data_IF_294120938888
#
_entry.id   IF_294120938888
#
_cell.length_a   1.000
_cell.length_b   1.000
_cell.length_c   1.000
_cell.angle_alpha   90.00
_cell.angle_beta   90.00
_cell.angle_gamma   90.00
#
_symmetry.space_group_name_H-M   'P 1'
#
loop_
_entity.id
_entity.type
_entity.pdbx_description
1 polymer ?
#
# COMPACT_ATOMS: atom_id res chain seq x y z
N UNK A 1 -9.72 10.87 23.24
CA UNK A 1 -10.73 11.23 22.39
C UNK A 1 -11.18 10.22 21.47
N UNK A 2 -12.72 10.50 21.45
CA UNK A 2 -13.53 9.45 20.73
C UNK A 2 -12.86 9.18 19.44
N UNK A 3 -13.09 8.20 18.47
CA UNK A 3 -12.34 7.88 17.41
C UNK A 3 -13.42 9.19 16.07
N UNK A 4 -14.71 9.56 16.36
CA UNK A 4 -15.71 10.26 15.68
C UNK A 4 -15.08 11.69 15.61
N UNK A 5 -14.28 11.81 16.44
CA UNK A 5 -13.25 13.47 16.42
C UNK A 5 -12.12 12.85 15.87
N UNK A 6 -11.49 12.52 15.19
CA UNK A 6 -10.46 12.25 14.67
C UNK A 6 -10.52 12.67 13.37
N UNK A 7 -9.77 13.40 12.60
CA UNK A 7 -9.44 13.74 11.03
C UNK A 7 -8.44 13.43 10.76
N UNK A 8 -8.24 12.30 9.75
CA UNK A 8 -7.23 11.49 9.10
C UNK A 8 -7.14 12.15 7.61
N UNK A 9 -5.79 12.34 7.41
CA UNK A 9 -5.32 12.82 5.95
C UNK A 9 -4.24 11.75 5.42
N UNK A 10 -4.94 11.77 4.02
CA UNK A 10 -3.60 11.80 3.14
C UNK A 10 -2.80 12.39 2.26
N UNK A 11 -1.57 12.14 2.50
CA UNK A 11 -1.04 13.51 1.70
C UNK A 11 -0.27 12.98 0.50
N UNK A 12 -0.35 13.93 -0.56
CA UNK A 12 -0.01 13.64 -1.89
C UNK A 12 1.34 14.46 -2.36
N UNK A 13 1.98 13.93 -2.70
CA UNK A 13 3.10 15.12 -3.26
C UNK A 13 3.44 15.07 -4.60
N UNK A 14 2.98 16.21 -4.72
CA UNK A 14 2.88 16.84 -6.10
C UNK A 14 4.13 17.31 -6.79
N UNK A 15 5.47 17.28 -6.46
CA UNK A 15 6.41 17.26 -6.74
C UNK A 15 7.82 16.77 -5.57
N UNK A 16 8.59 16.08 -6.40
CA UNK A 16 9.51 15.38 -5.82
C UNK A 16 10.87 15.84 -6.31
N UNK A 17 12.02 16.37 -5.89
CA UNK A 17 13.13 15.61 -6.27
C UNK A 17 14.22 14.13 -5.97
N UNK A 18 14.69 13.66 -7.26
CA UNK A 18 15.50 12.62 -6.90
C UNK A 18 15.19 11.31 -7.08
N UNK A 19 15.53 10.03 -7.01
CA UNK A 19 15.03 9.09 -7.41
C UNK A 19 13.44 8.82 -6.78
N UNK A 20 12.62 9.20 -5.52
CA UNK A 20 11.52 9.43 -5.05
C UNK A 20 10.56 9.91 -6.36
N UNK A 21 11.07 10.48 -6.85
CA UNK A 21 10.26 11.42 -8.25
C UNK A 21 9.37 10.21 -8.95
N UNK A 22 10.21 9.54 -9.39
CA UNK A 22 9.67 8.54 -10.20
C UNK A 22 8.75 7.91 -9.41
N UNK A 23 8.35 7.67 -8.31
CA UNK A 23 7.37 7.35 -7.29
C UNK A 23 6.20 7.97 -7.66
N UNK A 24 6.22 8.95 -7.70
CA UNK A 24 5.07 10.03 -7.63
C UNK A 24 3.81 9.58 -8.26
N UNK A 25 2.50 9.98 -7.44
CA UNK A 25 1.28 9.66 -7.92
C UNK A 25 0.92 9.59 -9.30
N UNK A 26 1.09 11.52 -9.65
CA UNK A 26 1.03 11.62 -11.25
C UNK A 26 1.82 10.67 -12.22
N UNK A 27 2.67 10.36 -11.88
CA UNK A 27 3.68 9.05 -13.00
C UNK A 27 3.00 7.56 -12.82
N UNK A 28 2.11 7.17 -12.20
CA UNK A 28 2.00 5.88 -12.14
C UNK A 28 0.75 5.84 -12.69
N UNK A 29 0.12 4.33 -13.35
CA UNK A 29 -0.75 4.31 -14.15
C UNK A 29 -2.24 4.02 -12.90
N UNK A 30 -3.29 4.36 -13.48
CA UNK A 30 -4.27 4.89 -12.80
C UNK A 30 -4.51 3.88 -11.65
N UNK A 31 -4.84 2.03 -12.28
CA UNK A 31 -4.52 1.54 -11.20
C UNK A 31 -4.04 1.41 -10.27
N UNK A 32 -3.03 2.02 -10.60
CA UNK A 32 -1.46 1.93 -9.49
C UNK A 32 -1.70 3.00 -8.43
N UNK A 33 -2.47 3.65 -8.82
CA UNK A 33 -3.10 5.12 -8.66
C UNK A 33 -3.80 4.62 -6.95
N UNK A 34 -4.39 4.34 -7.74
CA UNK A 34 -6.07 3.77 -6.93
C UNK A 34 -5.20 2.82 -5.73
N UNK A 35 -4.66 1.81 -6.31
CA UNK A 35 -4.11 0.62 -5.18
C UNK A 35 -2.71 1.41 -4.14
N UNK A 36 -2.72 2.50 -4.45
CA UNK A 36 -1.34 3.62 -3.65
C UNK A 36 -2.85 4.36 -2.44
N UNK A 37 -3.38 4.46 -3.30
CA UNK A 37 -4.47 5.19 -2.60
C UNK A 37 -5.16 4.49 -1.83
N UNK A 38 -5.60 3.64 -1.84
CA UNK A 38 -6.59 2.22 -1.24
C UNK A 38 -5.64 1.60 -0.30
N UNK A 39 -4.54 1.51 -0.09
CA UNK A 39 -3.93 1.45 0.86
C UNK A 39 -3.57 2.50 1.94
N UNK A 40 -3.59 3.78 1.80
CA UNK A 40 -3.24 4.25 2.43
C UNK A 40 -5.16 4.58 3.35
N UNK A 41 -6.01 4.69 2.76
CA UNK A 41 -7.07 4.61 3.01
C UNK A 41 -7.75 3.55 4.04
N UNK A 42 -6.74 2.15 3.75
CA UNK A 42 -7.05 0.97 4.56
C UNK A 42 -6.19 1.01 6.02
N UNK A 43 -5.34 2.11 5.79
CA UNK A 43 -4.77 2.62 7.08
C UNK A 43 -5.60 3.17 8.08
N UNK A 44 -6.51 4.47 7.57
CA UNK A 44 -7.56 4.84 7.66
C UNK A 44 -8.80 4.31 8.61
N UNK A 45 -9.09 2.95 7.84
CA UNK A 45 -9.96 2.09 8.09
C UNK A 45 -10.12 1.76 9.28
N UNK A 46 -8.59 0.87 9.51
CA UNK A 46 -8.16 0.58 10.60
C UNK A 46 -7.87 1.15 11.63
N UNK A 47 -7.77 2.33 12.17
CA UNK A 47 -7.50 3.26 13.16
C UNK A 47 -8.95 4.06 13.62
N UNK A 48 -9.91 3.47 12.89
CA UNK A 48 -11.45 4.10 13.10
C UNK A 48 -12.11 3.12 14.07
N UNK A 49 -11.21 2.04 14.37
CA UNK A 49 -11.80 0.76 15.47
C UNK A 49 -10.56 0.76 16.17
N UNK A 50 -9.68 1.72 16.88
CA UNK A 50 -8.81 1.27 17.31
C UNK A 50 -8.60 2.61 18.52
N UNK A 51 -8.63 2.12 20.19
CA UNK A 51 -8.21 3.18 20.88
C UNK A 51 -6.82 3.86 20.78
N UNK A 52 -6.97 5.22 21.47
CA UNK A 52 -5.77 5.97 21.49
C UNK A 52 -4.75 5.56 22.00
N UNK A 53 -4.75 4.16 22.66
CA UNK A 53 -3.32 3.29 23.53
C UNK A 53 -2.87 2.73 22.69
N UNK A 54 -3.91 2.09 21.69
CA UNK A 54 -4.02 0.95 20.75
C UNK A 54 -3.10 1.81 19.18
N UNK A 55 -3.94 3.13 18.84
CA UNK A 55 -2.70 3.77 18.19
C UNK A 55 -1.26 4.44 18.37
N UNK A 56 -1.09 4.52 19.61
CA UNK A 56 -0.05 4.84 20.42
C UNK A 56 1.05 3.77 20.33
N UNK A 57 0.68 2.44 20.72
CA UNK A 57 1.15 1.21 20.51
C UNK A 57 1.53 1.15 19.04
N UNK A 58 1.24 0.85 17.99
CA UNK A 58 0.95 1.01 16.60
C UNK A 58 2.17 2.08 16.56
N UNK A 59 1.94 2.86 16.64
CA UNK A 59 3.09 4.34 16.33
C UNK A 59 4.80 3.51 16.73
N UNK A 60 4.72 3.28 17.65
CA UNK A 60 5.90 2.80 18.16
C UNK A 60 6.45 1.34 17.32
N UNK A 61 5.28 0.77 17.36
CA UNK A 61 5.52 -0.80 15.94
C UNK A 61 6.16 -0.15 14.60
N UNK A 62 5.51 1.17 14.05
CA UNK A 62 6.34 1.66 13.29
C UNK A 62 8.15 1.79 13.20
N UNK A 63 8.56 2.13 14.16
CA UNK A 63 9.96 1.87 14.25
C UNK A 63 10.60 0.71 14.91
N UNK A 64 9.91 -0.26 14.69
CA UNK A 64 10.67 -1.95 15.11
C UNK A 64 10.26 -2.19 13.78
N UNK A 65 10.46 -3.99 14.25
CA UNK A 65 10.49 -4.71 13.08
C UNK A 65 8.69 -5.46 12.90
N UNK A 66 7.88 -4.93 13.82
CA UNK A 66 6.88 -5.20 13.64
C UNK A 66 6.23 -4.29 12.22
N UNK A 67 6.46 -3.39 11.92
CA UNK A 67 6.66 -2.76 10.49
C UNK A 67 5.90 -3.53 9.57
N UNK A 68 6.53 -4.27 9.59
CA UNK A 68 6.13 -5.35 8.06
C UNK A 68 5.17 -6.12 7.94
N UNK A 69 5.09 -6.60 9.48
CA UNK A 69 3.49 -7.42 9.79
C UNK A 69 2.36 -6.02 9.45
N UNK A 70 2.67 -4.94 10.09
CA UNK A 70 1.40 -3.88 9.95
C UNK A 70 1.33 -3.87 8.44
N UNK A 71 2.43 -3.69 7.60
CA UNK A 71 2.00 -2.83 6.08
C UNK A 71 1.29 -4.27 5.40
N UNK A 72 1.94 -5.43 5.53
CA UNK A 72 1.58 -6.11 4.62
C UNK A 72 -0.33 -6.81 5.25
N UNK A 73 -0.67 -6.64 6.54
CA UNK A 73 -1.68 -6.87 7.40
C UNK A 73 -2.63 -6.22 6.47
N UNK A 74 -2.04 -4.57 5.80
CA UNK A 74 -2.85 -3.44 5.59
C UNK A 74 -3.18 -3.60 4.03
N UNK A 75 -1.82 -4.31 3.54
CA UNK A 75 -1.89 -4.98 2.14
C UNK A 75 -3.11 -5.55 2.38
N UNK A 76 -3.37 -6.33 2.70
CA UNK A 76 -4.47 -7.77 2.69
C UNK A 76 -5.40 -6.97 2.92
N UNK A 77 -5.90 -6.14 3.55
CA UNK A 77 -6.98 -5.75 4.34
C UNK A 77 -7.67 -4.74 3.25
N UNK A 78 -7.04 -4.60 1.95
CA UNK A 78 -6.72 -3.65 1.07
C UNK A 78 -7.43 -4.86 -0.30
N UNK A 79 -6.96 -5.89 -0.41
CA UNK A 79 -7.49 -7.10 -0.88
C UNK A 79 -8.93 -7.75 -0.79
N UNK A 80 -9.18 -7.86 0.47
CA UNK A 80 -9.76 -8.14 0.93
C UNK A 80 -11.24 -6.67 0.78
N UNK A 81 -11.20 -5.69 0.61
CA UNK A 81 -11.66 -4.61 0.45
C UNK A 81 -11.71 -4.89 -1.26
N UNK A 82 -11.84 -5.88 -2.14
CA UNK A 82 -11.85 -5.85 -3.27
C UNK A 82 -10.73 -4.97 -4.01
N UNK A 83 -9.83 -4.77 -3.96
CA UNK A 83 -8.65 -3.51 -4.47
C UNK A 83 -7.33 -4.20 -4.98
N UNK A 84 -7.50 -5.76 -4.43
CA UNK A 84 -6.32 -6.57 -4.92
C UNK A 84 -5.58 -6.32 -6.07
N UNK A 85 -6.55 -6.11 -7.27
CA UNK A 85 -5.66 -5.67 -8.47
C UNK A 85 -5.00 -4.62 -8.77
N UNK A 86 -5.48 -3.80 -7.84
CA UNK A 86 -4.75 -1.99 -8.18
C UNK A 86 -3.67 -2.42 -6.96
N UNK A 87 -3.98 -2.91 -5.93
CA UNK A 87 -2.73 -2.84 -5.74
C UNK A 87 -1.57 -3.73 -6.17
N UNK A 88 -1.94 -4.86 -6.90
CA UNK A 88 -0.85 -5.70 -7.54
C UNK A 88 -0.09 -4.74 -8.53
N UNK A 89 -0.95 -3.80 -9.52
CA UNK A 89 -0.37 -2.98 -10.38
C UNK A 89 0.22 -2.01 -9.77
N UNK A 90 0.61 -1.27 -8.65
CA UNK A 90 1.45 -0.42 -7.70
C UNK A 90 2.23 -1.40 -7.60
N UNK A 91 2.37 -2.36 -7.13
CA UNK A 91 3.57 -3.26 -6.58
C UNK A 91 4.19 -3.40 -7.88
N UNK A 92 3.51 -3.42 -8.95
CA UNK A 92 4.17 -4.37 -10.08
C UNK A 92 5.15 -2.95 -10.64
N UNK A 93 4.54 -1.46 -10.62
CA UNK A 93 5.06 -0.30 -11.03
C UNK A 93 6.18 -0.45 -10.41
N UNK A 94 5.87 -0.50 -8.76
CA UNK A 94 7.12 -0.30 -8.46
C UNK A 94 8.78 -1.21 -8.16
N UNK A 95 8.14 -2.09 -8.63
CA UNK A 95 9.18 -3.39 -8.81
C UNK A 95 9.87 -3.14 -10.29
N UNK A 96 8.92 -2.82 -11.42
CA UNK A 96 9.38 -2.17 -12.58
C UNK A 96 10.49 -0.78 -12.76
N UNK A 97 10.31 -0.03 -11.57
CA UNK A 97 11.06 1.19 -11.50
C UNK A 97 13.04 0.79 -10.67
N UNK A 98 12.81 -0.23 -10.04
CA UNK A 98 13.55 -0.84 -9.05
C UNK A 98 14.60 -1.45 -10.83
N UNK A 99 13.73 -2.30 -10.96
CA UNK A 99 14.39 -3.15 -12.12
C UNK A 99 15.14 -2.50 -13.01
N UNK A 100 14.49 -1.07 -13.51
CA UNK A 100 15.31 -0.89 -14.37
C UNK A 100 16.44 0.42 -13.61
N UNK A 101 16.78 0.18 -12.45
CA UNK A 101 17.71 0.87 -11.41
C UNK A 101 17.44 2.74 -10.89
N UNK A 102 15.93 3.19 -11.66
CA UNK A 102 15.71 3.95 -11.10
C UNK A 102 15.63 4.86 -9.67
N UNK A 103 15.17 3.43 -8.95
CA UNK A 103 15.28 3.86 -7.52
C UNK A 103 15.58 2.35 -6.70
N UNK A 104 16.74 2.79 -5.72
CA UNK A 104 16.91 1.49 -5.10
C UNK A 104 15.86 0.51 -4.29
N UNK A 105 16.08 -0.57 -3.75
CA UNK A 105 14.67 -1.58 -3.29
C UNK A 105 14.77 -0.77 -2.03
N UNK A 106 15.82 0.18 -1.38
CA UNK A 106 15.45 0.31 -0.18
C UNK A 106 14.57 2.01 -0.04
N UNK A 107 14.69 2.53 -0.67
CA UNK A 107 13.95 3.51 -1.35
C UNK A 107 12.41 3.33 -1.52
N UNK A 108 12.17 2.00 -2.39
CA UNK A 108 11.28 1.77 -2.74
C UNK A 108 10.18 1.69 -1.53
N UNK A 109 10.72 0.47 -0.87
CA UNK A 109 9.97 -0.23 0.20
C UNK A 109 10.02 0.29 1.53
N UNK A 110 10.72 1.32 2.00
CA UNK A 110 10.82 1.89 3.25
C UNK A 110 11.23 1.54 3.58
N UNK A 111 12.48 0.17 4.01
CA UNK A 111 13.71 -0.56 3.71
C UNK A 111 12.92 -1.78 4.49
N UNK A 112 13.18 -2.53 2.99
CA UNK A 112 13.54 -4.27 3.24
C UNK A 112 12.31 -4.61 3.17
N UNK A 113 11.01 -4.76 2.15
CA UNK A 113 10.70 -5.90 2.16
C UNK A 113 8.74 -5.73 2.69
N UNK A 114 8.43 -4.46 3.38
CA UNK A 114 7.58 -4.00 4.10
C UNK A 114 6.61 -4.02 3.66
N UNK A 115 5.95 -4.27 2.14
CA UNK A 115 4.98 -4.17 1.70
C UNK A 115 4.84 -5.86 0.86
N UNK A 116 3.59 -6.58 0.33
CA UNK A 116 4.06 -7.89 -0.12
C UNK A 116 4.54 -7.33 -1.83
N UNK A 117 5.16 -8.62 -2.57
CA UNK A 117 5.44 -8.36 -3.61
C UNK A 117 4.55 -8.72 -4.12
N UNK A 118 4.50 -8.51 -5.66
CA UNK A 118 3.43 -8.72 -6.54
C UNK A 118 3.07 -10.19 -6.64
N UNK A 119 4.08 -11.16 -6.68
CA UNK A 119 3.97 -12.40 -6.43
C UNK A 119 3.27 -12.99 -5.18
N UNK A 120 3.37 -12.51 -4.13
CA UNK A 120 2.58 -12.58 -3.18
C UNK A 120 0.78 -11.59 -3.43
N UNK A 121 0.98 -10.67 -3.78
CA UNK A 121 -0.52 -10.44 -3.66
C UNK A 121 -1.56 -11.06 -4.94
N UNK A 122 -0.96 -11.92 -5.98
CA UNK A 122 -1.68 -12.36 -7.04
C UNK A 122 -1.87 -13.62 -5.94
N UNK A 123 -1.08 -14.48 -5.39
CA UNK A 123 -1.61 -15.80 -4.94
C UNK A 123 -2.81 -15.19 -3.84
N UNK A 124 -2.87 -14.35 -3.21
CA UNK A 124 -3.44 -13.76 -2.42
C UNK A 124 -5.35 -13.86 -3.07
N UNK A 125 -4.81 -13.36 -4.32
CA UNK A 125 -6.22 -12.96 -5.11
C UNK A 125 -6.31 -13.93 -6.10
N UNK A 126 -5.68 -15.15 -6.41
CA UNK A 126 -5.96 -16.34 -6.91
C UNK A 126 -6.74 -17.34 -5.90
N UNK A 127 -6.60 -16.85 -4.33
CA UNK A 127 -7.33 -17.78 -3.57
C UNK A 127 -8.15 -16.93 -2.75
N UNK A 128 -8.88 -16.18 -3.44
CA UNK A 128 -9.76 -15.30 -2.72
C UNK A 128 -11.06 -14.91 -3.51
N UNK A 129 -12.12 -15.66 -2.79
CA UNK A 129 -13.78 -15.89 -3.17
C UNK A 129 -14.05 -14.47 -4.01
N UNK A 130 -13.83 -13.28 -3.81
CA UNK A 130 -14.07 -11.88 -3.95
C UNK A 130 -13.53 -11.77 -5.61
N UNK A 131 -12.38 -12.67 -5.64
CA UNK A 131 -11.91 -12.09 -7.30
C UNK A 131 -12.15 -13.69 -8.34
N UNK A 132 -12.51 -14.51 -7.62
CA UNK A 132 -12.93 -15.45 -8.78
C UNK A 132 -13.54 -15.58 -10.20
N UNK A 133 -14.58 -14.01 -9.77
CA UNK A 133 -14.88 -14.11 -11.67
C UNK A 133 -14.27 -12.96 -12.20
N UNK A 134 -12.73 -12.32 -11.70
CA UNK A 134 -12.92 -11.17 -11.43
C UNK A 134 -11.67 -11.60 -13.12
N UNK A 135 -11.31 -11.37 -14.54
CA UNK A 135 -10.37 -10.94 -15.09
C UNK A 135 -9.62 -9.73 -14.82
N UNK A 136 -8.39 -9.87 -14.44
CA UNK A 136 -7.40 -8.76 -14.48
C UNK A 136 -7.66 -7.93 -15.92
N UNK A 137 -8.32 -7.06 -15.49
CA UNK A 137 -8.12 -5.61 -16.80
C UNK A 137 -7.36 -5.13 -16.66
N UNK A 138 -5.96 -5.12 -17.44
CA UNK A 138 -4.59 -4.50 -17.76
C UNK A 138 -5.00 -3.80 -18.85
N UNK A 139 -5.31 -2.23 -17.85
CA UNK A 139 -5.25 -1.30 -18.88
C UNK A 139 -4.17 -0.73 -19.40
N UNK A 140 -4.09 -1.11 -20.82
CA UNK A 140 -2.60 -0.85 -21.87
C UNK A 140 -2.44 0.42 -22.03
#
# INVERSE_FOLDING_TARGET
>A
RSAKNRTYQVIIDSEREGPRGALLLKNQPFNAQVGIIGHELAHTVYYLNRSLFGILGDALCQLSDCRIGFERATDKRLIDYGLGWQRFDHARFVRGRISQNQISASTAEGGGGAYMSPAEILRIIQGHEAYENQTQTSAN
#
